data_IF_799341717821
#
_entry.id   IF_799341717821
#
_cell.length_a   1.000
_cell.length_b   1.000
_cell.length_c   1.000
_cell.angle_alpha   90.00
_cell.angle_beta   90.00
_cell.angle_gamma   90.00
#
_symmetry.space_group_name_H-M   'P 1'
#
loop_
_entity.id
_entity.type
_entity.pdbx_description
1 polymer ?
#
# COMPACT_ATOMS: atom_id res chain seq x y z
N UNK A 1 -85.45 11.96 22.11
CA UNK A 1 -85.03 10.61 22.94
C UNK A 1 -83.72 10.93 23.03
N UNK A 2 -83.24 11.70 24.53
CA UNK A 2 -83.39 10.65 25.48
C UNK A 2 -82.38 10.08 25.69
N UNK A 3 -81.00 9.58 26.17
CA UNK A 3 -80.61 9.48 27.62
C UNK A 3 -79.44 10.47 28.34
N UNK A 4 -79.23 11.44 28.98
CA UNK A 4 -77.85 10.88 29.91
C UNK A 4 -77.69 9.91 30.81
N UNK A 5 -76.48 9.77 30.81
CA UNK A 5 -75.42 9.21 32.20
C UNK A 5 -74.60 10.09 33.02
N UNK A 6 -73.79 10.52 33.44
CA UNK A 6 -72.44 11.06 34.26
C UNK A 6 -71.76 10.21 34.99
N UNK A 7 -70.46 9.94 35.07
CA UNK A 7 -69.62 9.97 36.74
C UNK A 7 -68.09 10.47 36.06
N UNK A 8 -67.55 11.22 36.42
CA UNK A 8 -66.68 11.28 37.84
C UNK A 8 -65.40 10.75 38.17
N UNK A 9 -64.33 10.93 38.08
CA UNK A 9 -63.70 12.23 38.87
C UNK A 9 -61.85 12.07 38.76
N UNK A 10 -61.89 13.91 39.07
CA UNK A 10 -60.79 14.66 39.26
C UNK A 10 -60.13 14.11 40.56
N UNK A 11 -58.92 14.47 40.42
CA UNK A 11 -58.44 14.75 41.34
C UNK A 11 -56.55 14.79 41.58
N UNK A 12 -55.90 15.64 41.66
CA UNK A 12 -54.72 15.98 41.73
C UNK A 12 -54.25 16.84 43.32
N UNK A 13 -53.50 16.12 44.00
CA UNK A 13 -52.91 17.33 44.74
C UNK A 13 -51.12 16.96 45.24
N UNK A 14 -50.25 18.30 45.62
CA UNK A 14 -49.37 18.54 45.68
C UNK A 14 -49.33 18.67 46.68
N UNK A 15 -47.51 19.06 47.25
CA UNK A 15 -47.09 18.92 48.38
C UNK A 15 -46.72 18.27 49.94
N UNK A 16 -45.52 18.08 50.09
CA UNK A 16 -44.80 18.59 50.99
C UNK A 16 -43.22 17.80 51.19
N UNK A 17 -42.52 18.87 51.78
CA UNK A 17 -41.07 18.27 52.51
C UNK A 17 -41.15 17.99 53.73
N UNK A 18 -40.29 17.04 53.50
CA UNK A 18 -39.46 17.10 54.94
C UNK A 18 -38.47 16.63 54.67
N UNK A 19 -37.30 16.90 56.08
CA UNK A 19 -35.85 17.01 56.07
C UNK A 19 -35.53 15.89 57.34
N UNK A 20 -34.11 15.73 57.43
CA UNK A 20 -33.25 15.11 58.50
C UNK A 20 -33.63 14.27 59.38
N UNK A 21 -32.19 13.20 58.48
CA UNK A 21 -31.35 12.89 59.79
C UNK A 21 -31.85 11.07 60.04
N UNK A 22 -31.41 9.77 59.76
CA UNK A 22 -30.72 9.24 60.41
C UNK A 22 -30.11 7.70 59.62
N UNK A 23 -28.90 7.07 58.92
CA UNK A 23 -28.63 6.12 59.13
C UNK A 23 -27.38 6.76 58.35
N UNK A 24 -26.24 6.20 59.07
CA UNK A 24 -24.80 6.31 58.68
C UNK A 24 -24.72 4.65 58.48
N UNK A 25 -24.67 3.91 57.61
CA UNK A 25 -23.76 2.69 57.13
C UNK A 25 -22.54 2.95 56.19
N UNK A 26 -21.67 3.01 57.22
CA UNK A 26 -20.41 2.91 56.77
C UNK A 26 -20.20 1.87 55.63
N UNK A 27 -19.93 2.37 54.36
CA UNK A 27 -19.67 1.77 53.09
C UNK A 27 -17.97 1.16 53.51
N UNK A 28 -17.84 0.12 53.06
CA UNK A 28 -15.54 0.01 53.29
C UNK A 28 -15.99 0.84 52.19
N UNK A 29 -14.29 2.29 51.96
CA UNK A 29 -13.44 1.90 51.79
C UNK A 29 -13.26 1.17 50.29
N UNK A 30 -13.84 2.01 48.89
CA UNK A 30 -13.39 0.75 48.11
C UNK A 30 -11.77 1.26 48.13
N UNK A 31 -10.51 0.20 48.69
CA UNK A 31 -9.60 0.08 48.49
C UNK A 31 -9.07 0.26 47.07
N UNK A 32 -8.64 1.16 46.56
CA UNK A 32 -7.90 1.35 44.94
C UNK A 32 -6.93 0.13 45.17
N UNK A 33 -7.72 -0.54 44.25
CA UNK A 33 -7.13 -2.02 44.06
C UNK A 33 -6.01 -1.49 42.66
N UNK A 34 -4.95 -0.62 43.13
CA UNK A 34 -3.99 -0.54 41.83
C UNK A 34 -3.80 -1.99 41.01
N UNK A 35 -4.56 -2.13 40.05
CA UNK A 35 -4.65 -3.72 39.24
C UNK A 35 -2.75 -3.41 38.55
N UNK A 36 -1.94 -3.87 39.59
CA UNK A 36 -0.95 -3.52 39.37
C UNK A 36 -0.75 -4.88 38.01
N UNK A 37 -0.24 -3.96 36.82
CA UNK A 37 0.05 -4.98 35.49
C UNK A 37 0.89 -6.18 35.81
N UNK A 38 0.50 -7.29 36.23
CA UNK A 38 0.99 -8.28 35.96
C UNK A 38 1.32 -8.61 34.13
N UNK A 39 2.10 -8.16 33.75
CA UNK A 39 2.14 -8.14 32.29
C UNK A 39 3.70 -9.37 32.79
N UNK A 40 3.43 -10.66 32.08
CA UNK A 40 3.97 -11.65 31.81
C UNK A 40 5.98 -11.00 31.54
N UNK A 41 6.78 -12.22 31.67
CA UNK A 41 8.11 -11.59 31.76
C UNK A 41 8.45 -11.34 30.33
N UNK A 42 7.85 -12.43 29.28
CA UNK A 42 7.84 -11.70 27.63
C UNK A 42 7.32 -10.36 27.15
N UNK A 43 6.46 -9.52 28.17
CA UNK A 43 5.49 -8.68 28.12
C UNK A 43 6.40 -7.60 28.42
N UNK A 44 6.97 -7.75 29.91
CA UNK A 44 7.95 -7.08 30.00
C UNK A 44 9.18 -6.54 29.31
N UNK A 45 9.68 -7.82 28.74
CA UNK A 45 11.40 -7.62 27.65
C UNK A 45 10.95 -6.41 26.84
N UNK A 46 9.87 -6.87 26.31
CA UNK A 46 8.86 -6.68 24.85
C UNK A 46 8.95 -4.78 25.15
N UNK A 47 8.27 -4.67 26.09
CA UNK A 47 7.99 -3.25 26.55
C UNK A 47 9.65 -2.42 26.45
N UNK A 48 10.69 -3.04 26.66
CA UNK A 48 11.90 -2.82 26.75
C UNK A 48 12.35 -2.13 25.65
N UNK A 49 12.01 -3.37 24.63
CA UNK A 49 12.43 -2.73 22.62
C UNK A 49 11.10 -1.60 22.18
N UNK A 50 10.33 -1.76 22.31
CA UNK A 50 8.88 -0.76 21.61
C UNK A 50 8.93 0.57 22.32
N UNK A 51 8.82 0.98 23.53
CA UNK A 51 8.94 2.18 24.32
C UNK A 51 9.72 3.16 24.07
N UNK A 52 11.13 2.96 24.10
CA UNK A 52 12.19 3.43 23.61
C UNK A 52 12.00 4.16 21.99
N UNK A 53 11.42 3.71 21.06
CA UNK A 53 11.19 3.84 19.96
C UNK A 53 9.88 4.37 19.50
N UNK A 54 9.16 4.76 20.47
CA UNK A 54 7.99 5.49 20.40
C UNK A 54 6.81 4.63 20.52
N UNK A 55 6.70 3.37 20.78
CA UNK A 55 4.78 2.88 20.89
C UNK A 55 4.96 2.51 22.32
N UNK A 56 3.44 2.75 22.23
CA UNK A 56 2.44 2.70 23.76
C UNK A 56 2.13 0.93 23.05
N UNK A 57 1.80 0.55 22.47
CA UNK A 57 0.98 -0.81 22.41
C UNK A 57 1.75 -1.81 21.36
N UNK A 58 2.09 -2.38 21.83
CA UNK A 58 2.59 -3.84 21.30
C UNK A 58 1.87 -3.99 19.64
N UNK A 59 0.60 -4.00 19.86
CA UNK A 59 0.20 -4.72 18.41
C UNK A 59 0.90 -3.76 17.39
N UNK A 60 0.56 -2.34 17.80
CA UNK A 60 1.30 -1.17 16.78
C UNK A 60 2.84 -1.26 16.27
N UNK A 61 3.48 -1.58 17.56
CA UNK A 61 4.91 -1.91 16.83
C UNK A 61 5.07 -3.20 16.31
N UNK A 62 4.51 -4.50 16.74
CA UNK A 62 4.47 -5.89 15.44
C UNK A 62 3.78 -5.30 14.42
N UNK A 63 2.57 -4.64 14.13
CA UNK A 63 2.44 -4.01 12.77
C UNK A 63 3.14 -3.39 12.03
N UNK A 64 4.02 -2.38 12.42
CA UNK A 64 4.65 -1.69 12.10
C UNK A 64 5.99 -2.47 11.41
N UNK A 65 6.54 -3.05 12.62
CA UNK A 65 7.61 -4.10 12.42
C UNK A 65 7.56 -5.30 11.17
N UNK A 66 5.72 -5.79 11.13
CA UNK A 66 5.73 -6.44 9.78
C UNK A 66 5.46 -5.69 8.39
N UNK A 67 5.01 -4.57 8.37
CA UNK A 67 4.35 -3.98 7.05
C UNK A 67 6.00 -3.31 6.72
N UNK A 68 6.33 -2.56 7.77
CA UNK A 68 7.77 -1.70 7.41
C UNK A 68 8.78 -2.01 7.11
N UNK A 69 8.97 -3.46 8.80
CA UNK A 69 10.02 -3.98 8.02
C UNK A 69 10.01 -4.98 6.72
N UNK A 70 9.15 -5.48 6.53
CA UNK A 70 8.82 -6.41 5.10
C UNK A 70 9.20 -5.26 3.80
N UNK A 71 9.03 -3.89 4.24
CA UNK A 71 9.18 -2.98 2.82
C UNK A 71 10.73 -2.73 2.88
N UNK A 72 11.24 -2.20 4.32
CA UNK A 72 12.64 -2.29 4.25
C UNK A 72 13.59 -3.68 3.86
N UNK A 73 12.72 -4.88 4.56
CA UNK A 73 13.81 -5.68 3.80
C UNK A 73 13.83 -6.06 2.26
N UNK A 74 12.55 -6.05 1.25
CA UNK A 74 12.11 -5.86 0.07
C UNK A 74 13.32 -4.98 -0.26
N UNK A 75 13.13 -3.64 -0.61
CA UNK A 75 13.77 -2.67 -1.22
C UNK A 75 15.51 -3.00 -0.79
N UNK A 76 15.80 -3.72 0.54
CA UNK A 76 17.45 -3.52 0.65
C UNK A 76 17.68 -4.81 0.35
N UNK A 77 16.92 -5.78 0.05
CA UNK A 77 17.87 -7.05 -0.73
C UNK A 77 17.38 -6.36 -2.53
N UNK A 78 16.63 -5.42 -2.68
CA UNK A 78 16.70 -5.09 -4.38
C UNK A 78 17.45 -3.96 -4.35
N UNK A 79 18.59 -3.18 -3.66
CA UNK A 79 19.09 -2.07 -3.80
C UNK A 79 20.31 -2.61 -4.60
N UNK A 80 20.41 -4.05 -5.02
CA UNK A 80 21.63 -4.56 -6.31
C UNK A 80 20.82 -4.42 -7.74
N UNK A 81 20.05 -4.25 -7.80
CA UNK A 81 18.85 -3.78 -8.76
C UNK A 81 19.43 -2.69 -9.86
N UNK A 82 19.81 -1.52 -9.05
CA UNK A 82 20.31 -0.37 -8.77
C UNK A 82 21.37 -0.33 -10.16
N UNK A 83 21.92 -1.85 -10.47
CA UNK A 83 23.20 -1.43 -11.20
C UNK A 83 21.87 -2.33 -12.62
N UNK A 84 21.47 -1.53 -13.47
CA UNK A 84 20.54 -1.46 -14.01
C UNK A 84 21.60 -2.91 -15.33
N UNK A 85 22.71 -2.57 -15.99
CA UNK A 85 23.23 -3.33 -17.21
C UNK A 85 23.91 -4.74 -16.31
N UNK A 86 24.12 -4.58 -14.99
CA UNK A 86 24.50 -6.24 -14.62
C UNK A 86 23.55 -6.67 -14.06
N UNK A 87 23.42 -6.70 -12.39
CA UNK A 87 22.50 -7.77 -11.91
C UNK A 87 20.84 -7.40 -12.38
N UNK A 88 20.49 -6.34 -12.43
CA UNK A 88 18.59 -6.26 -13.12
C UNK A 88 18.30 -7.12 -14.34
N UNK A 89 19.47 -6.53 -15.18
CA UNK A 89 19.33 -7.61 -16.93
C UNK A 89 19.86 -9.26 -17.20
N UNK A 90 20.58 -9.49 -15.62
CA UNK A 90 20.93 -11.12 -15.07
C UNK A 90 19.59 -11.64 -14.87
N UNK A 91 18.77 -10.70 -13.98
CA UNK A 91 17.74 -11.36 -12.76
C UNK A 91 16.51 -10.96 -13.58
N UNK A 92 15.97 -10.30 -14.91
CA UNK A 92 14.72 -9.79 -15.38
C UNK A 92 14.52 -11.00 -16.48
N UNK A 93 12.91 -10.83 -16.37
CA UNK A 93 12.43 -11.85 -17.86
C UNK A 93 12.79 -10.77 -19.31
N UNK A 94 13.58 -12.30 -20.09
CA UNK A 94 13.53 -12.22 -21.29
C UNK A 94 13.07 -11.11 -22.23
N UNK A 95 11.70 -10.43 -22.07
CA UNK A 95 10.95 -9.74 -22.52
C UNK A 95 11.38 -8.21 -22.16
N UNK A 96 11.62 -8.18 -20.79
CA UNK A 96 11.98 -7.32 -20.51
C UNK A 96 13.40 -7.02 -20.75
N UNK A 97 14.40 -7.58 -20.74
CA UNK A 97 15.61 -7.57 -20.96
C UNK A 97 15.73 -6.62 -22.39
N UNK A 98 14.80 -7.71 -23.30
CA UNK A 98 15.08 -6.92 -24.63
C UNK A 98 14.79 -5.31 -24.51
N UNK A 99 13.60 -5.17 -24.25
CA UNK A 99 12.77 -3.68 -24.35
C UNK A 99 13.97 -2.81 -23.64
N UNK A 100 14.11 -3.46 -22.46
CA UNK A 100 14.97 -2.06 -21.68
C UNK A 100 16.79 -1.67 -22.13
N UNK A 101 16.91 -2.71 -22.88
CA UNK A 101 18.14 -3.06 -23.29
C UNK A 101 18.42 -2.06 -24.67
N UNK A 102 16.95 -1.94 -25.26
CA UNK A 102 17.32 -2.07 -26.77
C UNK A 102 17.02 -0.30 -27.04
N UNK A 103 15.62 0.27 -25.99
CA UNK A 103 15.53 1.33 -25.91
C UNK A 103 15.43 2.02 -24.71
N UNK A 104 15.76 3.66 -25.35
CA UNK A 104 16.43 4.50 -24.69
C UNK A 104 15.13 4.87 -23.55
N UNK A 105 14.07 4.99 -23.90
CA UNK A 105 12.64 5.11 -22.94
C UNK A 105 12.73 4.40 -21.56
N UNK A 106 12.57 3.15 -22.26
CA UNK A 106 12.15 1.94 -21.59
C UNK A 106 13.37 1.89 -20.26
N UNK A 107 14.44 2.07 -20.94
CA UNK A 107 15.71 1.57 -19.78
C UNK A 107 15.63 3.11 -18.52
N UNK A 108 15.48 4.45 -19.16
CA UNK A 108 15.39 5.50 -18.64
C UNK A 108 13.81 5.67 -17.29
N UNK A 109 12.84 5.22 -17.75
CA UNK A 109 11.83 4.49 -17.44
C UNK A 109 11.99 3.72 -15.85
N UNK A 110 12.60 2.26 -16.04
CA UNK A 110 13.01 1.68 -15.01
C UNK A 110 14.35 1.73 -14.20
N UNK A 111 14.85 2.96 -14.74
CA UNK A 111 16.10 3.17 -13.57
C UNK A 111 15.47 3.91 -12.98
N UNK A 112 14.39 5.49 -13.72
CA UNK A 112 13.86 5.94 -12.80
C UNK A 112 13.05 5.75 -11.54
N UNK A 113 12.56 4.51 -11.91
CA UNK A 113 11.65 3.70 -11.04
C UNK A 113 12.35 3.27 -10.25
N UNK A 114 13.21 2.42 -10.21
CA UNK A 114 13.91 1.57 -9.08
C UNK A 114 15.04 2.48 -8.44
N UNK A 115 15.80 3.79 -8.48
CA UNK A 115 16.39 4.88 -7.86
C UNK A 115 15.47 5.42 -7.06
N UNK A 116 13.86 5.73 -7.18
CA UNK A 116 13.16 6.52 -6.56
C UNK A 116 12.32 5.76 -5.72
N UNK A 117 11.80 4.32 -5.82
CA UNK A 117 11.24 3.42 -5.27
C UNK A 117 11.83 2.73 -3.93
N UNK A 118 13.07 2.37 -4.21
CA UNK A 118 14.24 1.87 -3.39
C UNK A 118 14.83 2.59 -2.33
N UNK A 119 15.05 3.78 -2.78
CA UNK A 119 15.20 4.52 -1.17
C UNK A 119 13.86 5.32 -0.36
N UNK A 120 12.96 5.11 -1.48
CA UNK A 120 11.42 5.53 -0.62
C UNK A 120 10.98 4.51 0.12
N UNK A 121 10.92 3.21 -0.42
CA UNK A 121 10.81 2.20 0.43
C UNK A 121 11.73 1.50 1.97
N UNK A 122 13.14 2.46 1.70
CA UNK A 122 13.86 2.44 3.12
C UNK A 122 13.49 3.27 4.05
N UNK A 123 13.50 4.40 3.48
CA UNK A 123 13.23 6.02 3.76
C UNK A 123 11.67 5.95 5.20
N UNK A 124 10.58 5.05 4.18
CA UNK A 124 9.41 4.88 4.78
C UNK A 124 9.31 4.07 6.20
N UNK A 125 10.29 3.20 6.34
CA UNK A 125 10.69 2.46 7.54
C UNK A 125 10.86 3.24 9.14
N UNK A 126 11.93 4.46 8.50
CA UNK A 126 11.88 5.50 10.05
C UNK A 126 10.57 6.48 9.47
N UNK A 127 10.11 6.45 8.72
CA UNK A 127 8.94 7.70 8.88
C UNK A 127 7.80 7.26 9.52
N UNK A 128 7.43 5.98 9.67
CA UNK A 128 6.39 5.41 10.68
C UNK A 128 6.97 4.97 12.15
N UNK A 129 7.97 5.80 12.33
CA UNK A 129 8.90 5.41 13.83
C UNK A 129 8.02 6.60 14.50
N UNK A 130 7.22 6.23 15.59
CA UNK A 130 6.57 7.39 16.46
C UNK A 130 7.82 8.18 17.64
N UNK A 131 8.96 8.04 18.00
CA UNK A 131 9.80 8.74 18.52
C UNK A 131 10.13 9.72 17.56
N UNK A 132 10.35 9.71 16.27
CA UNK A 132 11.35 10.68 15.20
C UNK A 132 9.87 11.86 14.89
N UNK A 133 8.67 11.31 15.04
CA UNK A 133 7.24 12.66 15.11
C UNK A 133 7.66 13.34 16.26
N UNK A 134 7.24 12.70 17.49
CA UNK A 134 7.41 13.51 18.86
C UNK A 134 8.65 13.99 19.07
N UNK A 135 10.02 13.63 18.99
CA UNK A 135 11.16 14.10 19.57
C UNK A 135 11.69 15.04 18.05
N UNK A 136 11.87 14.50 16.73
CA UNK A 136 12.20 15.34 16.00
C UNK A 136 11.28 15.28 14.39
N UNK A 137 10.27 16.44 14.86
CA UNK A 137 9.47 16.74 13.60
C UNK A 137 9.91 17.49 12.52
N UNK A 138 11.12 18.02 12.69
CA UNK A 138 11.41 18.49 11.17
C UNK A 138 12.40 17.33 10.66
N UNK A 139 12.90 16.50 10.88
CA UNK A 139 13.09 15.07 10.14
C UNK A 139 11.95 14.65 9.53
N UNK A 140 10.80 14.55 10.69
CA UNK A 140 10.12 13.45 10.21
C UNK A 140 9.23 14.16 8.78
N UNK A 141 9.34 15.55 8.59
CA UNK A 141 8.22 16.70 7.76
C UNK A 141 9.76 16.28 6.41
N UNK A 142 10.90 16.66 6.62
CA UNK A 142 11.98 16.37 5.58
C UNK A 142 12.16 15.06 4.68
N UNK A 143 11.85 13.98 5.84
CA UNK A 143 11.85 12.39 4.94
C UNK A 143 10.68 12.56 4.31
N UNK A 144 9.47 12.94 5.02
CA UNK A 144 8.00 12.73 4.37
C UNK A 144 8.27 13.54 3.07
N UNK A 145 8.82 15.08 2.85
CA UNK A 145 8.78 15.17 1.79
C UNK A 145 9.74 14.90 0.38
N UNK A 146 10.83 14.12 0.55
CA UNK A 146 11.77 13.34 -0.05
C UNK A 146 11.22 11.99 -0.35
N UNK A 147 10.35 11.63 0.28
CA UNK A 147 9.56 10.04 0.12
C UNK A 147 8.55 10.33 -0.73
N UNK A 148 7.67 11.90 -0.41
CA UNK A 148 6.54 11.86 -1.67
C UNK A 148 7.12 12.49 -3.06
N UNK A 149 8.10 12.96 -3.38
CA UNK A 149 8.67 13.53 -4.33
C UNK A 149 9.21 12.10 -4.89
N UNK A 150 10.41 11.41 -4.37
CA UNK A 150 11.01 10.16 -4.65
C UNK A 150 9.57 9.12 -5.58
N UNK A 151 8.45 8.95 -5.02
CA UNK A 151 7.26 8.50 -5.33
C UNK A 151 7.03 8.32 -6.05
N UNK A 152 6.49 9.94 -6.54
CA UNK A 152 6.07 10.78 -7.72
C UNK A 152 6.86 10.51 -9.01
N UNK A 153 7.80 10.76 -8.71
CA UNK A 153 9.09 10.74 -9.68
C UNK A 153 9.05 8.97 -10.30
N UNK A 154 8.84 8.25 -9.27
CA UNK A 154 9.31 6.71 -9.33
C UNK A 154 8.07 6.43 -10.44
N UNK A 155 7.01 6.62 -10.07
CA UNK A 155 5.69 6.38 -10.30
C UNK A 155 6.05 7.01 -12.47
N UNK A 156 6.04 7.90 -12.28
CA UNK A 156 6.47 8.74 -13.78
C UNK A 156 7.11 7.17 -14.36
N UNK A 157 8.33 6.73 -14.10
CA UNK A 157 8.98 6.05 -14.31
C UNK A 157 8.61 4.83 -14.19
N UNK A 158 7.61 3.79 -13.52
CA UNK A 158 6.73 2.89 -13.99
C UNK A 158 5.68 2.99 -14.69
N UNK A 159 4.63 4.55 -15.38
CA UNK A 159 3.94 4.64 -16.41
C UNK A 159 4.92 4.95 -17.47
N UNK A 160 5.70 5.35 -17.76
CA UNK A 160 7.21 4.99 -19.02
C UNK A 160 6.78 3.41 -18.95
N UNK A 161 7.48 2.48 -18.33
CA UNK A 161 7.41 1.22 -18.73
C UNK A 161 6.45 0.17 -18.61
N UNK A 162 5.60 0.76 -18.00
CA UNK A 162 3.95 -0.50 -18.06
C UNK A 162 3.48 -0.93 -19.12
N UNK A 163 3.66 -0.69 -20.53
CA UNK A 163 3.45 -1.50 -21.71
C UNK A 163 4.44 -2.09 -22.14
N UNK A 164 5.43 -2.62 -21.22
CA UNK A 164 6.64 -3.59 -21.71
C UNK A 164 7.17 -4.37 -20.19
N UNK A 165 6.59 -4.01 -18.86
CA UNK A 165 6.47 -4.52 -17.84
C UNK A 165 5.89 -5.68 -17.82
N UNK A 166 6.60 -7.17 -17.68
CA UNK A 166 6.44 -8.35 -17.70
C UNK A 166 5.14 -8.88 -18.32
N UNK A 167 5.96 -8.41 -19.69
CA UNK A 167 5.43 -8.86 -21.43
C UNK A 167 4.04 -7.44 -21.69
N UNK A 168 3.44 -6.73 -20.94
CA UNK A 168 3.28 -5.39 -21.67
C UNK A 168 1.76 -5.99 -21.57
N UNK A 169 1.06 -7.18 -21.04
CA UNK A 169 -0.79 -7.46 -21.59
C UNK A 169 -1.58 -6.28 -20.95
N UNK A 170 -2.15 -6.33 -21.50
CA UNK A 170 -3.65 -4.83 -21.00
C UNK A 170 -3.86 -5.55 -19.34
N UNK A 171 -4.31 -6.31 -19.09
CA UNK A 171 -4.74 -6.39 -17.84
C UNK A 171 -2.92 -5.70 -17.00
N UNK A 172 -1.75 -6.13 -17.23
CA UNK A 172 -0.49 -5.53 -16.24
C UNK A 172 -0.55 -4.40 -16.73
N UNK A 173 -0.98 -3.29 -17.98
CA UNK A 173 -0.61 -2.31 -17.95
C UNK A 173 -2.05 -1.48 -17.24
N UNK A 174 -3.54 -2.17 -16.98
CA UNK A 174 -4.14 -1.49 -16.35
C UNK A 174 -3.88 -1.59 -15.09
N UNK A 175 -3.47 -2.72 -14.14
CA UNK A 175 -3.31 -2.57 -12.69
C UNK A 175 -2.21 -1.83 -12.54
N UNK A 176 -0.97 -1.59 -13.22
CA UNK A 176 0.13 -0.41 -13.27
C UNK A 176 -0.89 1.21 -13.13
N UNK A 177 -1.34 1.07 -14.47
CA UNK A 177 -2.16 2.38 -14.42
C UNK A 177 -2.86 2.99 -12.90
N UNK A 178 -3.70 1.67 -12.56
CA UNK A 178 -4.75 2.23 -11.12
C UNK A 178 -3.47 2.03 -9.83
N UNK A 179 -2.75 1.33 -10.10
CA UNK A 179 -1.80 1.10 -8.78
C UNK A 179 -1.02 2.66 -8.67
N UNK A 180 -0.42 3.47 -10.01
CA UNK A 180 -0.16 4.91 -9.79
C UNK A 180 -1.30 6.06 -9.80
N UNK A 181 -2.06 5.82 -9.90
CA UNK A 181 -3.02 6.24 -9.68
C UNK A 181 -3.29 6.66 -8.58
N UNK A 182 -3.66 5.68 -7.70
CA UNK A 182 -4.27 5.66 -6.21
C UNK A 182 -3.24 5.79 -5.14
N UNK A 183 -2.00 5.13 -6.01
CA UNK A 183 -1.06 5.94 -5.03
C UNK A 183 -0.61 7.60 -4.94
N UNK A 184 -0.47 7.84 -6.35
CA UNK A 184 -0.13 9.55 -6.21
C UNK A 184 -1.31 10.71 -6.27
N UNK A 185 -2.98 9.94 -6.16
CA UNK A 185 -3.59 10.65 -5.36
C UNK A 185 -4.19 10.79 -4.16
N UNK A 186 -3.09 9.19 -3.17
CA UNK A 186 -3.21 9.45 -1.74
C UNK A 186 -2.14 10.31 -1.53
N UNK A 187 -0.77 10.08 -2.03
CA UNK A 187 0.03 11.27 -1.93
C UNK A 187 -0.04 12.54 -1.76
N UNK A 188 -1.09 13.15 -2.76
CA UNK A 188 -1.38 14.59 -3.34
C UNK A 188 -2.14 14.94 -2.10
N UNK A 189 -3.41 13.86 -2.17
CA UNK A 189 -4.83 14.34 -0.73
C UNK A 189 -3.47 14.40 0.53
N UNK A 190 -3.10 13.42 0.82
CA UNK A 190 -2.14 13.58 2.65
C UNK A 190 -1.58 14.83 2.33
N UNK A 191 -0.55 15.13 1.26
CA UNK A 191 0.35 16.62 1.17
C UNK A 191 -0.72 17.74 1.60
N UNK A 192 -1.87 17.94 0.66
CA UNK A 192 -3.01 18.47 0.94
C UNK A 192 -3.91 18.69 1.91
N UNK A 193 -4.03 17.90 2.86
CA UNK A 193 -4.97 17.87 3.76
C UNK A 193 -3.58 17.87 5.04
N UNK A 194 -1.93 17.90 5.06
CA UNK A 194 -1.01 17.95 6.58
C UNK A 194 -0.78 19.95 6.19
N UNK A 195 -0.68 20.28 4.79
CA UNK A 195 -0.86 21.96 5.05
C UNK A 195 -1.92 22.45 4.91
N UNK A 196 -3.25 21.72 4.91
CA UNK A 196 -4.48 22.10 5.50
C UNK A 196 -4.30 21.95 7.44
N UNK A 197 -3.21 21.58 7.75
CA UNK A 197 -3.28 20.74 9.54
C UNK A 197 -4.35 19.87 9.85
N UNK A 198 -4.69 19.11 8.65
CA UNK A 198 -5.84 17.99 9.45
C UNK A 198 -4.94 16.79 9.16
N UNK A 199 -4.61 16.53 10.13
CA UNK A 199 -3.34 15.38 10.84
C UNK A 199 -4.27 14.24 10.47
N UNK A 200 -5.61 13.97 10.87
CA UNK A 200 -6.22 12.70 10.89
C UNK A 200 -6.76 12.58 9.36
N UNK A 201 -6.49 13.26 8.47
CA UNK A 201 -6.89 13.04 6.98
C UNK A 201 -5.59 12.67 6.43
N UNK A 202 -4.48 13.58 6.80
CA UNK A 202 -3.21 13.23 6.13
C UNK A 202 -2.72 12.02 6.57
N UNK A 203 -3.51 11.36 8.44
CA UNK A 203 -2.84 10.07 8.21
C UNK A 203 -3.96 9.08 7.67
N UNK A 204 -4.70 9.26 7.14
CA UNK A 204 -5.72 8.14 6.21
C UNK A 204 -4.99 7.95 5.05
N UNK A 205 -4.57 9.39 4.28
CA UNK A 205 -4.54 9.14 3.12
C UNK A 205 -2.94 8.62 2.78
N UNK A 206 -2.00 8.86 4.10
CA UNK A 206 -0.60 8.14 3.77
C UNK A 206 -0.93 6.67 4.44
N UNK A 207 -1.79 6.02 4.79
CA UNK A 207 -2.20 4.79 5.39
C UNK A 207 -2.56 4.00 4.15
N UNK A 208 -3.38 4.51 3.17
CA UNK A 208 -3.44 4.17 2.16
C UNK A 208 -2.62 3.80 0.75
N UNK A 209 -1.75 5.28 0.63
CA UNK A 209 -0.79 4.98 -0.03
C UNK A 209 0.08 4.03 0.24
N UNK A 210 0.55 3.88 1.25
CA UNK A 210 1.51 2.68 1.74
C UNK A 210 0.90 1.09 1.87
N UNK A 211 -0.29 1.28 2.08
CA UNK A 211 -1.01 0.00 1.48
C UNK A 211 -0.98 -0.22 0.47
N UNK A 212 -1.27 0.56 -0.28
CA UNK A 212 -1.32 0.53 -2.00
C UNK A 212 0.77 -0.27 -2.36
N UNK A 213 1.40 0.72 -1.81
CA UNK A 213 2.33 0.54 -2.12
C UNK A 213 3.26 -0.95 -1.91
N UNK A 214 2.34 -1.37 -0.60
CA UNK A 214 2.75 -2.42 0.04
C UNK A 214 2.27 -3.75 -0.86
N UNK A 215 1.71 -3.45 -2.17
CA UNK A 215 1.28 -4.30 -3.31
C UNK A 215 2.41 -5.49 -3.69
N UNK A 216 3.10 -4.52 -3.81
CA UNK A 216 4.83 -4.71 -4.60
C UNK A 216 4.95 -6.55 -3.69
N UNK A 217 5.16 -6.57 -2.72
CA UNK A 217 5.80 -7.61 -1.71
C UNK A 217 4.72 -8.81 -1.91
N UNK A 218 3.30 -8.39 -1.85
CA UNK A 218 2.56 -9.65 -1.91
C UNK A 218 2.13 -10.10 -2.84
N UNK A 219 2.24 -9.37 -3.76
CA UNK A 219 2.02 -10.02 -4.97
C UNK A 219 3.12 -10.91 -5.97
N UNK A 220 4.63 -10.55 -5.36
CA UNK A 220 5.91 -11.73 -5.50
C UNK A 220 5.27 -13.07 -4.74
N UNK A 221 4.69 -13.08 -3.63
CA UNK A 221 4.17 -14.49 -3.32
C UNK A 221 3.02 -14.94 -3.71
N UNK A 222 2.40 -14.01 -4.50
CA UNK A 222 1.01 -14.56 -5.40
C UNK A 222 1.20 -14.94 -6.97
N UNK A 223 2.19 -14.50 -7.25
CA UNK A 223 2.73 -14.80 -8.61
C UNK A 223 3.56 -15.99 -8.64
N UNK A 224 4.66 -16.37 -7.28
CA UNK A 224 5.00 -17.23 -7.30
C UNK A 224 4.07 -18.47 -7.51
N UNK A 225 2.93 -18.38 -6.34
CA UNK A 225 1.95 -19.50 -6.30
C UNK A 225 1.36 -19.74 -7.62
N UNK A 226 0.92 -18.56 -8.42
CA UNK A 226 0.12 -18.49 -9.85
C UNK A 226 1.52 -19.57 -10.49
N UNK A 227 2.56 -19.32 -10.73
CA UNK A 227 3.47 -19.68 -11.54
C UNK A 227 3.37 -21.46 -11.40
N UNK A 228 3.26 -21.75 -10.06
CA UNK A 228 3.63 -22.82 -9.80
C UNK A 228 2.48 -23.85 -10.09
N UNK A 229 1.16 -22.92 -10.27
CA UNK A 229 -0.07 -23.57 -10.51
C UNK A 229 -0.21 -23.49 -12.06
N UNK A 230 -0.17 -22.88 -12.51
CA UNK A 230 0.57 -22.52 -14.25
C UNK A 230 1.31 -24.07 -14.86
N UNK A 231 2.59 -24.22 -14.25
CA UNK A 231 3.35 -24.90 -14.55
C UNK A 231 2.37 -26.70 -14.44
N UNK A 232 1.73 -27.09 -13.26
CA UNK A 232 1.56 -27.67 -13.10
C UNK A 232 -0.04 -28.43 -14.30
N UNK A 233 -0.36 -27.67 -14.41
CA UNK A 233 -2.13 -27.19 -14.82
C UNK A 233 -1.38 -27.48 -17.08
N UNK A 234 -0.24 -26.84 -17.35
CA UNK A 234 0.34 -27.00 -18.48
C UNK A 234 -0.29 -26.61 -19.54
N UNK A 235 -1.69 -26.06 -19.02
CA UNK A 235 -2.43 -25.64 -20.15
C UNK A 235 -2.19 -24.09 -20.78
N UNK A 236 -1.46 -23.04 -19.77
CA UNK A 236 -1.68 -21.39 -20.48
C UNK A 236 -0.89 -21.68 -21.24
N UNK A 237 -1.06 -20.54 -22.43
CA UNK A 237 0.03 -20.07 -23.54
C UNK A 237 -0.12 -18.56 -23.06
N UNK A 238 0.88 -18.04 -23.65
CA UNK A 238 1.03 -16.54 -24.06
C UNK A 238 1.18 -16.18 -25.46
N UNK A 239 1.02 -15.44 -26.22
CA UNK A 239 1.57 -15.01 -27.31
C UNK A 239 2.94 -13.92 -27.05
N UNK A 240 3.97 -14.60 -27.71
CA UNK A 240 5.52 -13.87 -27.30
C UNK A 240 5.81 -13.33 -28.92
N UNK A 241 6.43 -12.43 -29.22
CA UNK A 241 7.05 -11.66 -30.55
C UNK A 241 8.57 -12.35 -30.59
N UNK A 242 8.60 -12.94 -31.91
CA UNK A 242 9.68 -13.14 -32.67
C UNK A 242 10.83 -12.82 -32.23
N UNK A 243 10.74 -11.09 -32.32
CA UNK A 243 12.38 -10.29 -32.07
C UNK A 243 12.51 -11.02 -30.43
N UNK A 244 11.65 -10.86 -30.00
CA UNK A 244 11.64 -11.18 -28.60
C UNK A 244 12.38 -12.39 -28.11
N UNK A 245 12.12 -13.29 -28.49
CA UNK A 245 12.42 -14.85 -28.78
C UNK A 245 13.87 -14.57 -29.57
N UNK A 246 13.78 -13.85 -31.08
CA UNK A 246 15.30 -14.34 -31.13
C UNK A 246 16.73 -13.27 -30.33
N UNK A 247 16.18 -12.44 -30.06
CA UNK A 247 16.85 -11.57 -29.23
C UNK A 247 17.84 -13.26 -27.65
N UNK A 248 16.57 -13.60 -26.93
CA UNK A 248 17.13 -14.67 -25.88
C UNK A 248 17.68 -15.64 -26.31
N UNK A 249 17.94 -16.07 -27.99
CA UNK A 249 18.56 -17.47 -28.41
C UNK A 249 19.93 -16.72 -29.04
N UNK A 250 20.05 -15.49 -29.16
CA UNK A 250 21.15 -14.45 -29.66
C UNK A 250 22.33 -14.14 -29.14
N UNK A 251 21.60 -13.72 -27.82
CA UNK A 251 22.35 -12.95 -26.13
C UNK A 251 23.71 -12.49 -26.58
N UNK A 252 24.17 -12.10 -27.68
CA UNK A 252 25.48 -11.07 -27.77
C UNK A 252 26.54 -11.97 -28.38
N UNK A 253 26.01 -12.87 -28.30
CA UNK A 253 27.38 -14.16 -29.90
C UNK A 253 26.05 -14.96 -30.88
N UNK A 254 26.11 -13.50 -31.81
CA UNK A 254 25.71 -13.97 -33.29
C UNK A 254 26.66 -15.18 -33.81
N UNK A 255 26.36 -16.17 -33.25
CA UNK A 255 27.04 -17.65 -33.97
C UNK A 255 25.80 -18.37 -35.34
N UNK A 256 26.43 -18.66 -36.03
CA UNK A 256 25.74 -19.59 -36.72
C UNK A 256 25.17 -20.41 -36.14
N UNK A 257 25.67 -21.28 -35.21
CA UNK A 257 24.91 -22.39 -34.95
C UNK A 257 23.42 -21.92 -33.94
N UNK A 258 23.74 -20.21 -33.33
CA UNK A 258 22.30 -19.96 -32.67
C UNK A 258 21.28 -19.31 -33.62
N UNK A 259 21.75 -19.00 -34.44
CA UNK A 259 20.57 -18.06 -35.30
C UNK A 259 19.91 -19.83 -36.13
N UNK A 260 20.76 -20.65 -36.51
CA UNK A 260 20.52 -21.88 -37.20
C UNK A 260 19.24 -23.13 -35.95
N UNK A 261 19.66 -22.84 -34.67
CA UNK A 261 18.78 -23.23 -33.47
C UNK A 261 17.35 -22.71 -33.69
N UNK A 262 17.45 -21.55 -33.51
CA UNK A 262 16.43 -20.46 -33.46
C UNK A 262 15.46 -20.52 -35.08
N UNK A 263 16.00 -20.68 -35.96
CA UNK A 263 14.98 -21.08 -37.29
C UNK A 263 14.31 -22.37 -37.24
N UNK A 264 15.16 -23.22 -36.64
CA UNK A 264 14.66 -24.54 -36.70
C UNK A 264 13.93 -24.98 -35.38
N UNK A 265 13.77 -24.24 -34.64
CA UNK A 265 13.04 -24.41 -33.74
C UNK A 265 11.77 -23.39 -33.84
N UNK A 266 11.43 -22.03 -34.39
CA UNK A 266 10.97 -21.64 -34.49
C UNK A 266 10.49 -21.06 -35.86
N UNK A 267 10.20 -21.94 -36.77
CA UNK A 267 10.18 -21.92 -37.93
C UNK A 267 9.13 -20.64 -38.84
N UNK A 268 8.01 -20.69 -37.90
CA UNK A 268 6.78 -19.74 -37.64
C UNK A 268 7.31 -17.87 -37.66
N UNK A 269 8.41 -17.88 -37.16
CA UNK A 269 9.67 -16.80 -36.61
C UNK A 269 10.20 -15.88 -38.27
N UNK A 270 10.31 -17.36 -39.54
CA UNK A 270 10.83 -16.76 -40.22
C UNK A 270 9.82 -16.79 -41.79
N UNK A 271 10.24 -15.84 -42.76
CA UNK A 271 9.27 -15.55 -44.25
C UNK A 271 10.20 -16.62 -45.25
N UNK A 272 8.91 -16.66 -46.07
CA UNK A 272 9.89 -17.03 -47.46
C UNK A 272 11.24 -17.43 -47.73
N UNK A 273 11.41 -15.49 -47.27
CA UNK A 273 13.28 -15.63 -48.00
C UNK A 273 14.21 -15.53 -46.92
N UNK A 274 13.71 -16.08 -45.62
CA UNK A 274 14.51 -16.09 -44.90
C UNK A 274 14.98 -15.19 -43.61
N UNK A 275 14.27 -14.28 -43.65
CA UNK A 275 14.39 -12.97 -42.81
C UNK A 275 13.45 -13.34 -41.78
N UNK A 276 13.04 -12.39 -40.84
CA UNK A 276 12.59 -12.15 -39.47
C UNK A 276 11.60 -11.86 -39.67
N UNK A 277 10.21 -12.07 -38.87
CA UNK A 277 9.21 -11.70 -38.80
C UNK A 277 9.02 -10.91 -37.48
N UNK A 278 9.54 -9.67 -36.90
CA UNK A 278 9.99 -9.17 -35.93
C UNK A 278 8.45 -8.90 -35.02
N UNK A 279 7.38 -8.65 -35.51
CA UNK A 279 5.89 -8.24 -35.19
C UNK A 279 5.31 -9.65 -34.98
N UNK A 280 5.77 -10.41 -35.63
CA UNK A 280 4.64 -11.78 -35.40
C UNK A 280 4.72 -12.35 -34.17
N UNK A 281 3.71 -12.79 -33.65
CA UNK A 281 3.76 -13.65 -32.66
C UNK A 281 3.07 -15.16 -32.28
N UNK A 282 4.47 -15.58 -31.78
CA UNK A 282 4.26 -17.31 -31.30
C UNK A 282 3.41 -17.36 -30.37
N UNK A 283 2.51 -18.65 -29.97
CA UNK A 283 2.00 -19.05 -28.88
C UNK A 283 3.38 -19.69 -28.25
N UNK A 284 3.52 -19.59 -27.08
CA UNK A 284 4.55 -20.40 -26.54
C UNK A 284 3.98 -20.71 -25.08
N UNK A 285 4.17 -22.18 -24.55
CA UNK A 285 3.56 -22.32 -23.51
C UNK A 285 4.36 -22.12 -22.14
N UNK A 286 3.22 -21.68 -21.19
CA UNK A 286 3.86 -21.09 -19.62
C UNK A 286 5.00 -22.70 -18.78
N UNK A 287 5.68 -22.63 -19.19
CA UNK A 287 6.46 -23.79 -18.06
C UNK A 287 7.48 -23.57 -17.19
N UNK A 288 7.95 -22.99 -16.09
CA UNK A 288 8.80 -22.59 -15.20
C UNK A 288 9.84 -23.52 -14.70
N UNK A 289 9.50 -25.02 -15.27
CA UNK A 289 10.88 -25.95 -15.15
C UNK A 289 10.93 -26.11 -16.67
N UNK A 290 10.57 -25.51 -17.68
CA UNK A 290 10.74 -24.99 -19.19
C UNK A 290 12.16 -24.87 -19.41
N UNK A 291 12.14 -24.21 -20.31
CA UNK A 291 13.28 -23.33 -21.39
C UNK A 291 12.85 -21.77 -20.94
N UNK A 292 14.29 -21.09 -21.31
CA UNK A 292 14.03 -19.54 -20.32
C UNK A 292 12.71 -18.69 -21.05
N UNK A 293 12.59 -19.16 -22.12
CA UNK A 293 11.44 -18.25 -23.06
C UNK A 293 9.79 -19.00 -22.36
N UNK A 294 9.89 -20.68 -21.99
CA UNK A 294 8.46 -20.73 -21.37
C UNK A 294 8.18 -20.58 -19.79
N UNK A 295 9.78 -20.28 -19.44
CA UNK A 295 9.79 -20.25 -18.11
C UNK A 295 9.47 -18.58 -17.57
N UNK A 296 9.99 -17.56 -18.85
CA UNK A 296 9.70 -16.80 -18.73
C UNK A 296 8.05 -16.31 -18.90
N UNK A 297 7.31 -16.75 -19.76
CA UNK A 297 5.68 -16.83 -19.76
C UNK A 297 5.32 -17.59 -18.69
N UNK A 298 5.83 -18.60 -18.05
CA UNK A 298 5.12 -19.36 -16.59
C UNK A 298 5.02 -18.49 -15.60
N UNK A 299 5.67 -17.14 -15.51
CA UNK A 299 6.00 -15.54 -14.38
C UNK A 299 4.82 -14.24 -14.90
N UNK A 300 4.95 -14.50 -16.61
CA UNK A 300 4.26 -13.26 -16.89
C UNK A 300 2.90 -13.44 -16.90
N UNK A 301 2.48 -14.32 -16.91
CA UNK A 301 1.17 -14.96 -17.09
C UNK A 301 0.23 -15.12 -15.36
N UNK A 302 1.17 -14.68 -14.42
CA UNK A 302 1.01 -14.56 -13.40
C UNK A 302 0.43 -12.78 -12.47
N UNK A 303 1.68 -12.27 -13.87
CA UNK A 303 2.00 -11.00 -12.95
C UNK A 303 0.75 -9.93 -12.94
N UNK A 304 -0.10 -9.95 -13.95
CA UNK A 304 -1.07 -8.92 -13.86
C UNK A 304 -2.37 -9.16 -12.72
N UNK A 305 -2.68 -10.22 -13.13
CA UNK A 305 -3.59 -10.66 -11.78
C UNK A 305 -3.01 -11.03 -10.57
N UNK A 306 -1.23 -11.18 -10.30
CA UNK A 306 -1.17 -10.98 -9.02
C UNK A 306 -1.70 -9.75 -8.57
N UNK A 307 -0.92 -8.45 -9.41
CA UNK A 307 -1.23 -7.40 -8.90
C UNK A 307 -2.60 -6.61 -8.64
N UNK A 308 -3.45 -7.49 -8.97
CA UNK A 308 -5.26 -6.87 -9.02
C UNK A 308 -5.58 -7.45 -7.99
N UNK A 309 -5.59 -8.59 -7.59
CA UNK A 309 -5.51 -9.95 -6.37
C UNK A 309 -5.23 -9.20 -4.99
N UNK A 310 -3.72 -8.64 -5.08
CA UNK A 310 -2.98 -8.03 -3.81
C UNK A 310 -3.92 -6.60 -3.91
N UNK A 311 -4.28 -5.71 -4.83
CA UNK A 311 -4.54 -4.53 -5.10
C UNK A 311 -5.86 -4.64 -4.53
N UNK A 312 -6.95 -4.90 -4.54
CA UNK A 312 -7.87 -5.02 -4.20
C UNK A 312 -8.01 -5.74 -2.89
N UNK A 313 -6.92 -6.62 -1.86
CA UNK A 313 -6.40 -7.21 -0.99
C UNK A 313 -6.18 -5.84 0.35
N UNK A 314 -4.90 -5.21 -0.67
CA UNK A 314 -5.07 -4.13 0.14
C UNK A 314 -5.40 -2.62 0.40
N UNK A 315 -6.52 -2.55 -0.55
CA UNK A 315 -7.48 -1.74 -0.30
C UNK A 315 -8.16 -1.93 0.87
N UNK A 316 -8.86 -3.19 0.65
CA UNK A 316 -10.04 -3.77 1.94
C UNK A 316 -9.43 -3.80 3.26
N UNK A 317 -8.06 -3.96 3.35
CA UNK A 317 -7.24 -4.08 4.78
C UNK A 317 -6.73 -2.59 4.92
N UNK A 318 -6.45 -1.56 3.98
CA UNK A 318 -6.85 -0.28 4.52
C UNK A 318 -7.63 0.53 5.00
N UNK A 319 -9.03 -0.28 4.57
CA UNK A 319 -10.34 0.61 4.67
C UNK A 319 -10.72 0.42 6.05
N UNK A 320 -10.67 -1.03 6.49
CA UNK A 320 -10.62 -2.32 7.39
C UNK A 320 -9.66 -1.19 8.71
N UNK A 321 -8.70 -1.59 8.55
CA UNK A 321 -7.79 -0.65 9.34
C UNK A 321 -7.96 0.58 9.86
N UNK A 322 -8.19 1.66 9.11
CA UNK A 322 -9.20 2.39 9.10
C UNK A 322 -10.32 2.87 10.07
N UNK A 323 -10.95 1.98 9.40
CA UNK A 323 -12.37 1.62 11.01
C UNK A 323 -12.37 1.62 12.02
N UNK A 324 -11.43 0.04 12.36
CA UNK A 324 -10.58 -0.13 13.24
C UNK A 324 -9.79 0.65 14.18
N UNK A 325 -9.92 1.77 13.51
CA UNK A 325 -8.49 2.93 14.36
C UNK A 325 -9.61 4.11 14.60
N UNK A 326 -10.73 4.12 14.86
CA UNK A 326 -11.36 5.58 14.35
C UNK A 326 -11.24 6.41 15.85
N UNK A 327 -11.27 5.90 17.05
CA UNK A 327 -10.81 6.32 18.22
C UNK A 327 -9.41 7.44 18.24
N UNK A 328 -8.48 6.96 17.26
CA UNK A 328 -7.33 7.44 16.77
C UNK A 328 -7.55 8.32 16.03
N UNK A 329 -8.48 8.35 14.69
CA UNK A 329 -9.02 9.47 14.09
C UNK A 329 -9.64 10.30 14.49
N UNK A 330 -10.55 10.18 15.94
CA UNK A 330 -10.82 11.05 16.66
C UNK A 330 -10.02 12.18 17.59
N UNK A 331 -9.01 11.34 17.36
CA UNK A 331 -8.15 12.29 18.85
C UNK A 331 -7.02 13.15 17.65
N UNK A 332 -7.14 12.42 16.72
CA UNK A 332 -5.94 13.59 15.45
C UNK A 332 -7.38 14.66 14.71
N UNK A 333 -8.89 14.11 15.27
CA UNK A 333 -9.32 15.01 14.82
C UNK A 333 -9.07 16.58 15.75
N UNK A 334 -9.39 16.35 16.85
CA UNK A 334 -9.11 17.32 18.02
C UNK A 334 -8.22 18.29 18.07
N UNK A 335 -6.83 17.44 17.39
CA UNK A 335 -5.55 18.04 17.68
C UNK A 335 -5.46 18.79 15.72
N UNK A 336 -6.32 18.73 15.22
CA UNK A 336 -6.01 19.55 14.32
C UNK A 336 -7.31 20.80 14.34
N UNK A 337 -8.07 20.54 14.97
CA UNK A 337 -8.77 21.40 15.60
C UNK A 337 -8.30 22.68 16.24
N UNK A 338 -7.56 22.23 17.53
CA UNK A 338 -6.67 23.00 17.96
C UNK A 338 -5.46 23.66 17.02
N UNK A 339 -4.83 23.42 16.64
CA UNK A 339 -4.05 23.95 15.55
C UNK A 339 -4.24 24.65 14.57
N UNK A 340 -5.51 24.46 13.92
CA UNK A 340 -5.97 25.59 13.09
C UNK A 340 -6.82 27.20 14.14
N UNK A 341 -7.42 26.34 15.14
CA UNK A 341 -7.82 27.76 15.96
C UNK A 341 -6.28 28.24 16.31
N UNK A 342 -5.28 27.92 16.72
CA UNK A 342 -4.30 28.25 16.88
C UNK A 342 -3.44 29.20 15.86
N UNK A 343 -4.12 28.84 14.65
CA UNK A 343 -3.56 29.62 13.16
C UNK A 343 -4.33 30.42 12.78
N UNK A 344 -5.60 30.45 13.60
CA UNK A 344 -6.68 32.02 13.47
C UNK A 344 -7.25 31.17 11.83
N UNK A 345 -7.61 30.04 11.74
CA UNK A 345 -8.22 29.90 10.70
C UNK A 345 -9.90 29.83 11.07
N UNK A 346 -10.55 30.47 10.54
CA UNK A 346 -12.03 30.98 10.38
C UNK A 346 -13.05 29.65 10.79
N UNK A 347 -12.69 28.40 10.13
CA UNK A 347 -13.23 27.67 10.32
C UNK A 347 -12.83 25.82 11.05
N UNK A 348 -12.36 25.88 12.09
CA UNK A 348 -11.31 25.10 12.74
C UNK A 348 -11.65 23.60 12.80
N UNK A 349 -11.59 22.88 12.01
CA UNK A 349 -12.00 21.28 12.38
C UNK A 349 -12.47 20.68 10.71
N UNK A 350 -12.89 21.97 10.02
CA UNK A 350 -13.11 21.88 8.81
C UNK A 350 -12.11 21.95 7.59
N UNK A 351 -11.19 22.53 7.63
CA UNK A 351 -10.43 23.14 6.65
C UNK A 351 -9.75 21.40 6.07
N UNK A 352 -9.67 21.72 4.54
CA UNK A 352 -9.23 20.60 3.99
C UNK A 352 -10.41 19.30 3.51
N UNK A 353 -10.22 18.24 3.36
CA UNK A 353 -11.11 17.25 3.22
C UNK A 353 -12.03 16.63 4.04
N UNK A 354 -12.81 16.82 4.34
CA UNK A 354 -13.50 16.62 5.73
C UNK A 354 -14.94 16.18 5.51
N UNK A 355 -15.53 15.28 6.03
CA UNK A 355 -17.39 14.53 5.30
C UNK A 355 -17.92 16.15 5.54
N UNK A 356 -17.85 16.70 6.65
CA UNK A 356 -18.94 17.84 7.19
C UNK A 356 -18.83 18.99 5.92
N UNK A 357 -18.11 18.90 5.25
CA UNK A 357 -17.87 19.63 4.11
C UNK A 357 -18.48 19.49 3.21
N UNK A 358 -19.19 18.19 3.10
CA UNK A 358 -20.17 17.79 1.55
C UNK A 358 -21.14 17.27 2.31
N UNK A 359 -21.29 16.43 3.04
CA UNK A 359 -22.68 16.01 3.88
C UNK A 359 -23.23 17.13 5.01
N UNK A 360 -22.49 18.46 4.87
CA UNK A 360 -23.33 19.43 5.35
C UNK A 360 -22.95 19.22 7.30
N UNK A 361 -23.29 18.45 8.12
CA UNK A 361 -23.53 18.25 9.46
C UNK A 361 -21.75 18.65 10.04
N UNK A 362 -21.69 19.59 10.99
CA UNK A 362 -20.76 20.59 11.51
C UNK A 362 -19.95 19.42 12.21
N UNK A 363 -18.68 19.02 12.14
CA UNK A 363 -18.29 18.06 13.37
C UNK A 363 -17.82 19.20 14.26
N UNK A 364 -18.19 18.81 15.59
CA UNK A 364 -18.05 19.34 16.65
C UNK A 364 -16.88 18.51 17.80
N UNK A 365 -16.02 19.25 18.43
CA UNK A 365 -15.09 18.64 19.49
C UNK A 365 -15.99 18.57 20.53
N UNK A 366 -15.52 17.06 20.69
CA UNK A 366 -16.23 16.49 22.32
C UNK A 366 -15.69 17.35 22.83
N UNK A 367 -16.53 17.89 24.30
CA UNK A 367 -16.06 18.33 25.34
C UNK A 367 -15.09 17.35 26.04
N UNK A 368 -14.06 17.24 26.73
CA UNK A 368 -13.91 16.94 27.83
C UNK A 368 -14.08 16.66 28.94
N UNK A 369 -14.88 15.62 29.13
CA UNK A 369 -15.32 15.64 30.20
C UNK A 369 -14.38 15.37 31.60
#
# INVERSE_FOLDING_TARGET
MGTRYNNTSQGGFEVQSQDRSSISKSLPSSSQSHVADDANLFVRIARRFYHPIGFRKGYNFTFWFICCGAMLGFCAARVTYLNIEGVFFESTLLSEKYWYSNFSIYRLGITIHLACVIPAGILVFFQFIPVIRYKALFLHRLNGYLIILLILTGNAGALMIARRAFGGGVETQAAVYVLATMTTTSLLLGYYNIKKLQIEQHRKWMIRAWAYLGVIITMRFVMLIAATIINQMGTYWMGVSCKELEFGFINGNNTLAAEMAFRARYPGCIDLKGMLLPDKNIAIQGLTDGRVEEASVGYKLGFGMAVWVCLVLHAVLAEVYLALTSRETERLRMVSYEKQRARGWNNPGKEGLTADRVDGVPWVPRQTE
#
